data_IF_591438751516
#
_entry.id   IF_591438751516
#
_cell.length_a   1.000
_cell.length_b   1.000
_cell.length_c   1.000
_cell.angle_alpha   90.00
_cell.angle_beta   90.00
_cell.angle_gamma   90.00
#
_symmetry.space_group_name_H-M   'P 1'
#
loop_
_entity.id
_entity.type
_entity.pdbx_description
1 polymer ?
#
# COMPACT_ATOMS: atom_id res chain seq x y z
N UNK A 1 22.79 -8.53 -7.22
CA UNK A 1 22.42 -8.23 -6.09
C UNK A 1 22.74 -9.66 -5.11
N UNK A 2 23.88 -9.38 -4.06
CA UNK A 2 24.02 -10.88 -3.51
C UNK A 2 22.62 -10.87 -2.04
N UNK A 3 22.01 -11.35 -2.36
CA UNK A 3 20.82 -11.48 -1.05
C UNK A 3 21.39 -12.10 0.42
N UNK A 4 21.62 -11.54 1.03
CA UNK A 4 22.12 -12.24 2.38
C UNK A 4 20.68 -12.75 3.55
N UNK A 5 20.60 -14.04 4.08
CA UNK A 5 19.23 -13.79 5.26
C UNK A 5 19.51 -13.18 6.31
N UNK A 6 18.85 -12.70 6.53
CA UNK A 6 18.05 -11.46 7.79
C UNK A 6 17.74 -12.38 8.88
N UNK A 7 17.75 -12.12 9.94
CA UNK A 7 16.94 -12.63 11.19
C UNK A 7 15.42 -12.25 11.12
N UNK A 8 15.19 -13.76 11.08
CA UNK A 8 13.37 -13.24 10.81
C UNK A 8 12.64 -12.33 12.12
N UNK A 9 13.43 -12.70 13.40
CA UNK A 9 12.70 -12.21 14.72
C UNK A 9 13.00 -10.54 14.82
N UNK A 10 14.02 -10.35 14.45
CA UNK A 10 14.67 -9.25 14.38
C UNK A 10 14.26 -7.99 13.26
N UNK A 11 13.29 -8.98 12.38
CA UNK A 11 12.82 -7.57 11.22
C UNK A 11 12.05 -7.08 11.98
N UNK A 12 11.51 -5.47 11.76
CA UNK A 12 10.50 -4.56 12.01
C UNK A 12 10.28 -3.77 10.70
N UNK A 13 8.83 -3.74 10.35
CA UNK A 13 9.00 -3.30 9.12
C UNK A 13 7.92 -1.71 9.48
N UNK A 14 7.92 -1.47 10.74
CA UNK A 14 7.62 -0.87 11.18
C UNK A 14 8.07 0.60 11.63
N UNK A 15 9.60 0.15 11.54
CA UNK A 15 10.96 1.17 11.65
C UNK A 15 10.93 1.78 10.43
N UNK A 16 11.09 2.76 10.78
CA UNK A 16 11.29 3.94 9.73
C UNK A 16 12.72 3.81 9.43
N UNK A 17 13.86 3.58 10.19
CA UNK A 17 14.96 2.96 9.72
C UNK A 17 15.23 1.93 8.45
N UNK A 18 14.60 1.20 8.53
CA UNK A 18 14.72 0.30 7.82
C UNK A 18 14.14 0.65 6.15
N UNK A 19 13.39 1.33 6.40
CA UNK A 19 12.74 2.49 4.96
C UNK A 19 13.70 3.28 4.35
N UNK A 20 14.54 3.71 5.07
CA UNK A 20 15.71 4.42 4.79
C UNK A 20 16.83 3.63 4.27
N UNK A 21 16.98 2.73 4.97
CA UNK A 21 18.23 1.34 4.48
C UNK A 21 18.31 1.22 3.40
N UNK A 22 19.81 0.90 2.82
CA UNK A 22 20.00 0.41 1.58
C UNK A 22 19.19 -0.73 0.74
N UNK A 23 18.79 -0.47 -0.38
CA UNK A 23 17.84 -1.36 -1.20
C UNK A 23 18.18 -3.11 -0.80
N UNK A 24 19.62 -3.12 -0.61
CA UNK A 24 19.97 -4.55 -0.65
C UNK A 24 19.21 -5.18 0.84
N UNK A 25 19.49 -4.32 1.98
CA UNK A 25 19.24 -4.66 2.99
C UNK A 25 17.15 -5.17 2.90
N UNK A 26 16.88 -4.01 2.19
CA UNK A 26 15.48 -4.18 2.16
C UNK A 26 15.11 -5.25 1.31
N UNK A 27 15.25 -5.53 0.27
CA UNK A 27 15.32 -6.85 -0.30
C UNK A 27 15.60 -8.16 0.29
N UNK A 28 16.97 -7.98 1.10
CA UNK A 28 16.69 -9.32 1.80
C UNK A 28 16.43 -9.72 3.06
N UNK A 29 15.65 -8.28 3.39
CA UNK A 29 14.66 -8.90 4.47
C UNK A 29 13.20 -9.49 3.87
N UNK A 30 12.81 -8.45 2.94
CA UNK A 30 11.23 -9.21 2.02
C UNK A 30 11.76 -11.17 1.63
N UNK A 31 13.21 -10.99 1.06
CA UNK A 31 14.19 -12.62 0.37
C UNK A 31 13.62 -13.33 1.95
N UNK A 32 13.93 -12.94 3.12
CA UNK A 32 13.55 -13.84 4.12
C UNK A 32 12.29 -14.00 4.42
N UNK A 33 11.67 -12.67 4.83
CA UNK A 33 9.85 -12.73 4.92
C UNK A 33 9.64 -13.95 4.29
N UNK A 34 9.42 -14.34 2.81
CA UNK A 34 8.89 -14.79 1.73
C UNK A 34 8.98 -16.65 2.15
N UNK A 35 10.24 -16.65 2.44
CA UNK A 35 10.72 -17.76 2.74
C UNK A 35 10.27 -18.48 4.32
N UNK A 36 10.34 -17.52 5.09
CA UNK A 36 10.52 -18.39 7.01
C UNK A 36 9.55 -18.14 6.98
N UNK A 37 8.51 -16.49 6.93
CA UNK A 37 7.46 -15.82 7.64
C UNK A 37 6.75 -15.05 6.88
N UNK A 38 6.63 -15.56 5.78
CA UNK A 38 5.13 -14.96 4.43
C UNK A 38 4.40 -13.93 4.54
N UNK A 39 3.54 -14.74 5.93
CA UNK A 39 2.42 -13.55 6.77
C UNK A 39 3.19 -13.40 8.25
N UNK A 40 3.31 -12.34 8.63
CA UNK A 40 3.44 -12.14 9.82
C UNK A 40 3.10 -10.83 10.56
N UNK A 41 2.67 -11.33 11.51
CA UNK A 41 2.28 -9.95 12.54
C UNK A 41 3.89 -8.59 12.88
N UNK A 42 2.84 -7.29 12.34
CA UNK A 42 3.65 -6.43 13.45
C UNK A 42 2.75 -5.15 13.84
N UNK A 43 3.94 -5.35 15.41
CA UNK A 43 2.93 -4.06 15.68
C UNK A 43 2.89 -2.55 14.41
N UNK A 44 2.18 -1.62 14.65
CA UNK A 44 2.38 -0.44 13.61
C UNK A 44 2.92 0.76 14.45
N UNK A 45 3.45 1.96 13.61
CA UNK A 45 4.33 2.90 14.45
C UNK A 45 3.23 3.62 14.82
N UNK A 46 3.94 3.96 16.43
CA UNK A 46 2.59 5.32 17.24
C UNK A 46 2.42 6.25 16.60
N UNK A 47 1.41 7.09 16.60
CA UNK A 47 1.16 8.38 15.84
C UNK A 47 0.83 9.14 17.25
N UNK A 48 2.13 10.01 17.01
CA UNK A 48 1.88 11.53 17.91
C UNK A 48 0.10 11.51 18.26
N UNK A 49 0.08 11.88 19.49
CA UNK A 49 -1.07 12.28 19.73
C UNK A 49 -3.08 11.01 19.53
N UNK A 50 -2.15 9.84 18.86
CA UNK A 50 -3.18 8.94 18.73
C UNK A 50 -3.03 7.64 18.98
N UNK A 51 -4.45 6.91 19.58
CA UNK A 51 -4.06 5.29 20.69
C UNK A 51 -3.26 4.92 19.55
N UNK A 52 -2.41 3.82 19.50
CA UNK A 52 -2.05 2.73 18.69
C UNK A 52 -2.65 1.53 18.35
N UNK A 53 -3.21 1.49 17.10
CA UNK A 53 -3.85 0.52 16.13
C UNK A 53 -3.39 -0.87 16.75
N UNK A 54 -4.15 -1.87 16.11
CA UNK A 54 -4.02 -3.08 16.83
C UNK A 54 -2.64 -4.10 15.51
N UNK A 55 -1.94 -3.18 14.77
CA UNK A 55 -0.78 -3.35 14.22
C UNK A 55 -1.33 -4.44 13.03
N UNK A 56 -0.64 -4.90 12.05
CA UNK A 56 -0.84 -5.38 10.87
C UNK A 56 -0.46 -6.97 10.50
N UNK A 57 -0.91 -7.71 9.60
CA UNK A 57 -0.17 -8.70 8.94
C UNK A 57 0.45 -8.21 8.04
N UNK A 58 1.60 -8.35 7.63
CA UNK A 58 2.47 -8.31 6.29
C UNK A 58 2.29 -9.68 5.67
N UNK A 59 2.04 -9.36 4.27
CA UNK A 59 2.22 -10.30 3.39
C UNK A 59 3.37 -10.08 2.37
N UNK A 60 4.02 -10.89 2.23
CA UNK A 60 5.27 -10.86 1.45
C UNK A 60 5.19 -11.53 0.24
N UNK A 61 4.45 -12.47 0.03
CA UNK A 61 4.25 -13.60 -1.19
C UNK A 61 3.39 -12.58 -2.28
N UNK A 62 3.60 -12.77 -3.47
CA UNK A 62 2.32 -12.28 -4.25
C UNK A 62 0.99 -12.95 -4.49
N UNK A 63 1.10 -14.41 -3.87
CA UNK A 63 -0.35 -15.30 -4.20
C UNK A 63 -0.99 -14.64 -2.86
N UNK A 64 -0.95 -14.60 -1.90
CA UNK A 64 -1.40 -13.65 -0.85
C UNK A 64 -1.93 -12.56 -1.05
N UNK A 65 -1.23 -11.71 -1.90
CA UNK A 65 -1.55 -10.27 -1.64
C UNK A 65 -2.62 -10.30 -3.07
N UNK A 66 -2.82 -11.25 -3.81
CA UNK A 66 -3.18 -11.26 -5.16
C UNK A 66 -4.80 -11.73 -4.45
N UNK A 67 -4.91 -12.30 -3.66
CA UNK A 67 -6.02 -13.39 -2.94
C UNK A 67 -6.62 -12.14 -2.07
N UNK A 68 -6.07 -11.62 -1.33
CA UNK A 68 -6.83 -10.36 -0.42
C UNK A 68 -7.44 -9.47 -1.75
N UNK A 69 -6.11 -8.78 -2.38
CA UNK A 69 -6.57 -7.92 -3.66
C UNK A 69 -8.28 -8.37 -4.14
N UNK A 70 -8.30 -9.61 -4.29
CA UNK A 70 -9.23 -10.29 -5.27
C UNK A 70 -10.60 -10.07 -4.74
N UNK A 71 -10.74 -10.42 -3.49
CA UNK A 71 -12.04 -10.53 -2.34
C UNK A 71 -12.76 -9.46 -1.82
N UNK A 72 -12.85 -8.64 -2.06
CA UNK A 72 -13.13 -7.46 -1.57
C UNK A 72 -13.97 -7.58 -0.08
N UNK A 73 -14.81 -8.58 -0.53
CA UNK A 73 -16.00 -8.89 0.46
C UNK A 73 -15.24 -9.53 1.74
N UNK A 74 -13.88 -9.76 1.60
CA UNK A 74 -13.75 -10.64 2.83
C UNK A 74 -12.42 -9.80 3.61
N UNK A 75 -11.77 -8.84 2.70
CA UNK A 75 -11.13 -7.93 3.19
C UNK A 75 -11.58 -6.49 2.82
N UNK A 76 -11.87 -5.37 3.98
CA UNK A 76 -12.52 -4.26 3.91
C UNK A 76 -11.84 -3.30 3.56
N UNK A 77 -11.57 -2.55 2.47
CA UNK A 77 -10.60 -1.15 2.09
C UNK A 77 -11.76 0.32 3.06
N UNK A 78 -12.89 -0.12 3.24
CA UNK A 78 -13.96 1.45 3.98
C UNK A 78 -13.36 1.49 5.23
N UNK A 79 -12.12 0.61 6.03
CA UNK A 79 -11.90 0.98 7.74
C UNK A 79 -11.00 1.31 7.53
N UNK A 80 -9.86 2.02 6.23
CA UNK A 80 -8.73 2.57 6.08
C UNK A 80 -8.01 1.33 5.20
N UNK A 81 -6.95 1.87 4.33
CA UNK A 81 -5.96 1.42 4.03
C UNK A 81 -4.54 1.85 3.70
N UNK A 82 -4.01 2.42 4.72
CA UNK A 82 -3.04 2.73 5.18
C UNK A 82 -2.55 1.81 6.49
N UNK A 83 -1.03 1.79 6.61
CA UNK A 83 -0.38 0.79 7.44
C UNK A 83 -0.96 1.01 8.91
N UNK A 84 -1.12 2.35 9.02
CA UNK A 84 -1.19 3.45 10.25
C UNK A 84 -2.72 3.46 10.38
N UNK A 85 -3.24 2.83 11.73
CA UNK A 85 -4.49 3.44 11.67
C UNK A 85 -5.11 4.59 11.88
N UNK A 86 -6.11 5.00 11.44
CA UNK A 86 -6.89 6.41 11.47
C UNK A 86 -7.98 6.42 12.36
N UNK A 87 -8.34 7.38 12.59
CA UNK A 87 -9.95 7.24 13.60
C UNK A 87 -11.06 7.08 12.10
N UNK A 88 -12.20 6.72 12.31
CA UNK A 88 -12.89 6.83 11.11
C UNK A 88 -13.28 8.08 10.15
N UNK A 89 -12.94 9.32 11.39
CA UNK A 89 -13.57 10.72 10.65
C UNK A 89 -12.42 10.82 9.72
N UNK A 90 -10.60 10.83 10.40
CA UNK A 90 -10.16 11.10 9.43
C UNK A 90 -10.02 9.99 8.40
N UNK A 91 -10.46 8.88 8.25
CA UNK A 91 -10.12 7.75 7.33
C UNK A 91 -11.38 8.69 5.99
N UNK A 92 -12.15 8.82 6.88
CA UNK A 92 -13.36 9.63 5.90
C UNK A 92 -13.12 10.81 5.20
N UNK A 93 -12.24 11.70 5.78
CA UNK A 93 -12.17 12.95 5.40
C UNK A 93 -10.84 13.15 4.45
N UNK A 94 -9.62 11.86 4.76
CA UNK A 94 -8.57 11.60 3.81
C UNK A 94 -8.83 10.64 2.81
N UNK A 95 -9.59 9.69 3.31
CA UNK A 95 -9.74 8.74 1.96
C UNK A 95 -10.83 8.95 1.45
N UNK A 96 -10.13 9.13 -0.09
CA UNK A 96 -11.79 9.29 -1.56
C UNK A 96 -11.92 8.09 -1.48
N UNK A 97 -12.52 7.71 -2.88
CA UNK A 97 -12.71 6.42 -3.22
C UNK A 97 -12.10 4.89 -2.64
N UNK A 98 -10.53 5.02 -2.62
CA UNK A 98 -9.61 4.15 -2.02
C UNK A 98 -10.09 3.07 -0.55
N UNK A 99 -10.60 4.64 0.10
CA UNK A 99 -10.72 3.99 1.46
C UNK A 99 -12.93 3.92 1.60
N UNK A 100 -13.15 3.27 0.53
CA UNK A 100 -14.57 2.83 0.27
C UNK A 100 -14.68 1.14 0.10
N UNK A 101 -15.67 0.95 0.29
CA UNK A 101 -15.93 -0.59 -0.24
C UNK A 101 -17.02 -0.43 -1.26
N UNK A 102 -17.57 -1.15 -1.59
CA UNK A 102 -19.13 -1.67 -2.83
C UNK A 102 -20.29 -1.32 -1.70
N UNK A 103 -21.23 -1.11 -2.05
CA UNK A 103 -22.07 -0.56 -3.50
C UNK A 103 -21.14 0.85 -3.88
N UNK A 104 -20.68 1.95 -2.93
CA UNK A 104 -20.08 3.40 -3.43
C UNK A 104 -18.67 3.29 -4.05
N UNK A 105 -18.00 2.55 -3.66
CA UNK A 105 -17.19 2.39 -4.37
C UNK A 105 -16.73 2.07 -5.98
N UNK A 106 -17.70 1.06 -6.52
CA UNK A 106 -18.03 0.76 -8.07
C UNK A 106 -18.79 2.38 -8.06
N UNK A 107 -19.86 2.22 -7.94
CA UNK A 107 -20.35 3.70 -8.31
C UNK A 107 -19.51 4.60 -8.94
N UNK A 108 -18.21 5.09 -8.05
CA UNK A 108 -17.63 6.08 -8.18
C UNK A 108 -16.73 5.87 -8.74
N UNK A 109 -15.97 4.27 -9.08
CA UNK A 109 -14.67 4.13 -9.89
C UNK A 109 -15.47 3.57 -11.75
N UNK A 110 -17.12 3.68 -11.58
CA UNK A 110 -17.53 3.50 -12.80
C UNK A 110 -17.89 4.98 -13.54
N UNK A 111 -17.94 6.30 -12.79
CA UNK A 111 -17.92 7.42 -13.13
C UNK A 111 -16.37 7.77 -13.50
N UNK A 112 -15.63 7.73 -12.53
CA UNK A 112 -14.01 8.61 -12.89
C UNK A 112 -13.15 7.53 -13.85
N UNK A 113 -13.89 6.44 -13.71
CA UNK A 113 -12.64 5.23 -15.04
C UNK A 113 -12.93 5.65 -16.40
N UNK A 114 -13.84 6.60 -16.87
CA UNK A 114 -14.20 6.95 -18.14
C UNK A 114 -13.77 8.04 -18.59
N UNK A 115 -12.52 8.87 -17.52
CA UNK A 115 -11.58 9.71 -17.85
C UNK A 115 -10.34 8.96 -17.83
N UNK A 116 -9.97 8.10 -17.85
CA UNK A 116 -8.56 6.84 -17.63
C UNK A 116 -8.79 6.05 -19.12
N UNK A 117 -9.74 5.94 -20.17
CA UNK A 117 -9.55 5.43 -21.24
C UNK A 117 -8.42 5.33 -22.01
N UNK A 118 -7.59 4.45 -22.77
CA UNK A 118 -6.91 4.62 -23.69
C UNK A 118 -7.03 5.63 -24.14
N UNK A 119 -7.94 5.84 -24.85
CA UNK A 119 -8.33 6.94 -25.40
C UNK A 119 -8.09 8.92 -25.22
N UNK A 120 -8.61 8.68 -24.11
CA UNK A 120 -8.21 9.58 -22.74
C UNK A 120 -6.58 10.29 -22.53
N UNK A 121 -6.25 8.91 -22.12
CA UNK A 121 -4.55 8.80 -21.67
C UNK A 121 -3.96 9.42 -23.03
N UNK A 122 -4.43 9.24 -24.85
CA UNK A 122 -3.59 9.92 -25.76
C UNK A 122 -3.54 11.12 -26.25
N UNK A 123 -4.95 11.83 -25.59
CA UNK A 123 -5.47 12.81 -25.52
C UNK A 123 -4.27 13.98 -24.84
N UNK A 124 -4.11 13.18 -23.91
CA UNK A 124 -3.08 14.08 -22.65
C UNK A 124 -2.00 14.14 -22.78
N UNK A 125 -1.28 12.74 -23.66
CA UNK A 125 -0.01 12.95 -23.75
C UNK A 125 0.80 13.46 -24.34
N UNK A 126 0.86 14.40 -25.26
CA UNK A 126 1.26 15.08 -26.52
C UNK A 126 1.25 16.54 -25.11
N UNK A 127 0.40 17.08 -24.35
CA UNK A 127 0.24 17.85 -23.36
C UNK A 127 1.63 17.36 -22.16
N UNK A 128 1.49 16.50 -22.16
CA UNK A 128 2.93 15.77 -20.76
C UNK A 128 4.05 15.79 -21.34
N UNK A 129 4.43 15.62 -22.60
CA UNK A 129 5.29 15.73 -23.04
C UNK A 129 6.09 17.00 -23.58
N UNK A 130 5.09 18.26 -23.74
CA UNK A 130 5.37 19.00 -24.14
C UNK A 130 5.82 19.95 -22.43
N UNK A 131 5.08 19.62 -21.68
CA UNK A 131 5.58 20.46 -20.04
C UNK A 131 6.41 19.46 -19.78
N UNK A 132 6.81 18.30 -19.78
CA UNK A 132 8.19 17.57 -19.40
C UNK A 132 9.33 18.55 -20.45
N UNK A 133 9.63 18.63 -21.54
CA UNK A 133 10.48 19.55 -22.16
C UNK A 133 10.47 20.77 -21.56
N UNK A 134 9.81 21.92 -20.79
CA UNK A 134 9.84 22.85 -20.45
C UNK A 134 10.58 22.79 -19.12
N UNK A 135 10.81 21.68 -18.62
CA UNK A 135 11.16 21.10 -17.15
C UNK A 135 12.82 21.01 -16.83
N UNK A 136 13.19 20.44 -18.20
CA UNK A 136 14.47 19.41 -18.68
C UNK A 136 15.16 20.58 -19.91
#
# INVERSE_FOLDING_TARGET
MQLTPVNVDSIDLSDPEFWVAPREHRESTFWTLRREAPIKFFKEMPLVNFPPGPGYYALTKHEDIWAVSRNPELWCSGQGSNITTLTPELNEFFGSMINMDDPKHFRLRSIVSKGFTPKEITRVEEYVKNKARTLV
#
